data_IF_303781352547
#
_entry.id   IF_303781352547
#
_cell.length_a   1.000
_cell.length_b   1.000
_cell.length_c   1.000
_cell.angle_alpha   90.00
_cell.angle_beta   90.00
_cell.angle_gamma   90.00
#
_symmetry.space_group_name_H-M   'P 1'
#
loop_
_entity.id
_entity.type
_entity.pdbx_description
1 polymer ?
#
# COMPACT_ATOMS: atom_id res chain seq x y z
N UNK A 1 6.37 -17.26 46.74
CA UNK A 1 7.13 -15.92 47.16
C UNK A 1 5.69 -14.78 47.79
N UNK A 2 4.91 -15.08 48.97
CA UNK A 2 4.18 -13.95 49.15
C UNK A 2 5.26 -12.62 49.78
N UNK A 3 5.01 -11.35 48.54
CA UNK A 3 6.02 -10.20 48.43
C UNK A 3 4.81 -9.27 49.14
N UNK A 4 4.78 -9.04 50.29
CA UNK A 4 3.40 -8.55 50.86
C UNK A 4 3.36 -6.64 50.25
N UNK A 5 4.55 -6.34 50.00
CA UNK A 5 4.87 -4.82 49.45
C UNK A 5 4.97 -5.01 47.79
N UNK A 6 4.25 -6.00 47.18
CA UNK A 6 4.07 -6.04 45.46
C UNK A 6 2.54 -5.57 45.58
N UNK A 7 2.03 -4.09 44.34
CA UNK A 7 0.65 -4.20 44.23
C UNK A 7 0.60 -4.91 42.82
N UNK A 8 -0.35 -5.00 42.35
CA UNK A 8 -0.56 -5.40 40.66
C UNK A 8 -0.01 -4.39 39.71
N UNK A 9 -0.16 -3.07 39.87
CA UNK A 9 0.41 -2.21 38.96
C UNK A 9 2.10 -2.35 39.20
N UNK A 10 2.43 -3.05 39.72
CA UNK A 10 4.30 -3.03 39.60
C UNK A 10 4.61 -4.38 39.01
N UNK A 11 3.72 -5.26 38.48
CA UNK A 11 4.37 -6.51 37.66
C UNK A 11 3.91 -5.95 36.13
N UNK A 12 5.11 -5.41 35.43
CA UNK A 12 5.38 -5.41 34.07
C UNK A 12 5.56 -7.32 33.38
N UNK A 13 4.72 -7.14 32.28
CA UNK A 13 5.17 -8.60 31.09
C UNK A 13 5.34 -7.60 29.81
N UNK A 14 6.13 -8.23 29.38
CA UNK A 14 6.55 -7.80 28.15
C UNK A 14 6.85 -8.80 27.36
N UNK A 15 6.41 -8.96 26.12
CA UNK A 15 6.59 -9.65 24.80
C UNK A 15 7.21 -9.55 23.51
N UNK A 16 7.63 -9.82 22.98
CA UNK A 16 8.11 -9.50 21.62
C UNK A 16 7.13 -8.87 20.41
N UNK A 17 5.79 -9.37 20.34
CA UNK A 17 5.07 -9.14 19.76
C UNK A 17 3.20 -9.38 20.95
N UNK A 18 2.74 -8.67 21.76
CA UNK A 18 2.01 -8.64 22.19
C UNK A 18 0.37 -8.71 21.06
N UNK A 19 0.48 -8.40 20.39
CA UNK A 19 -1.00 -8.87 19.81
C UNK A 19 -1.22 -10.30 19.21
N UNK A 20 -0.39 -10.95 19.32
CA UNK A 20 -0.19 -12.39 18.60
C UNK A 20 -1.19 -13.32 19.99
N UNK A 21 -0.73 -12.25 21.45
CA UNK A 21 -1.05 -12.56 22.76
C UNK A 21 -2.25 -12.58 23.25
N UNK A 22 -2.73 -10.70 22.68
CA UNK A 22 -3.66 -9.84 23.02
C UNK A 22 -5.03 -10.62 23.48
N UNK A 23 -5.34 -11.59 22.26
CA UNK A 23 -6.83 -12.70 22.33
C UNK A 23 -6.60 -13.60 23.63
N UNK A 24 -5.62 -14.43 23.90
CA UNK A 24 -5.53 -15.42 25.19
C UNK A 24 -5.65 -14.33 26.49
N UNK A 25 -4.82 -13.40 26.43
CA UNK A 25 -4.36 -12.53 27.75
C UNK A 25 -6.31 -12.09 27.79
N UNK A 26 -6.81 -11.40 27.11
CA UNK A 26 -7.92 -10.82 27.48
C UNK A 26 -9.10 -12.39 27.88
N UNK A 27 -9.25 -13.58 27.06
CA UNK A 27 -9.97 -14.88 27.02
C UNK A 27 -9.55 -15.18 28.74
N UNK A 28 -8.41 -15.01 29.15
CA UNK A 28 -8.14 -15.57 30.48
C UNK A 28 -8.40 -14.54 31.84
N UNK A 29 -7.66 -13.30 31.70
CA UNK A 29 -7.84 -12.41 32.61
C UNK A 29 -9.54 -11.37 32.61
N UNK A 30 -10.28 -11.65 31.83
CA UNK A 30 -11.83 -10.98 31.58
C UNK A 30 -12.72 -12.41 32.01
N UNK A 31 -12.51 -13.69 32.02
CA UNK A 31 -13.32 -14.07 32.42
C UNK A 31 -12.76 -15.31 33.86
N UNK A 32 -11.82 -15.71 34.26
CA UNK A 32 -10.59 -15.76 35.68
C UNK A 32 -11.08 -14.73 36.64
N UNK A 33 -12.07 -15.64 38.04
CA UNK A 33 -11.94 -14.32 38.89
C UNK A 33 -11.03 -15.47 39.84
N UNK A 34 -10.09 -14.42 40.61
CA UNK A 34 -8.70 -14.82 41.31
C UNK A 34 -9.34 -14.31 43.03
N UNK A 35 -8.82 -15.83 44.05
CA UNK A 35 -9.72 -15.80 44.73
C UNK A 35 -8.29 -14.81 46.23
N UNK A 36 -9.03 -13.95 46.43
CA UNK A 36 -8.16 -12.87 47.22
C UNK A 36 -7.42 -13.93 49.11
N UNK A 37 -5.98 -13.59 49.56
CA UNK A 37 -7.01 -13.79 51.14
C UNK A 37 -7.34 -13.76 51.63
N UNK A 38 -8.52 -12.57 51.53
CA UNK A 38 -9.71 -12.34 52.89
C UNK A 38 -11.31 -13.04 52.11
N UNK A 39 -10.66 -14.27 51.08
CA UNK A 39 -11.84 -15.29 50.71
C UNK A 39 -12.71 -14.42 49.35
N UNK A 40 -12.21 -13.05 49.21
CA UNK A 40 -13.36 -12.41 48.09
C UNK A 40 -12.38 -12.65 46.97
N UNK A 41 -13.64 -12.51 45.71
CA UNK A 41 -13.36 -13.00 44.62
C UNK A 41 -13.13 -12.07 44.04
N UNK A 42 -12.25 -11.36 43.17
CA UNK A 42 -11.93 -10.39 42.50
C UNK A 42 -11.30 -10.33 41.25
N UNK A 43 -11.69 -9.68 39.97
CA UNK A 43 -10.73 -9.72 38.49
C UNK A 43 -9.75 -8.90 38.65
N UNK A 44 -8.47 -9.64 38.03
CA UNK A 44 -7.54 -8.63 38.25
C UNK A 44 -7.31 -7.87 37.05
N UNK A 45 -7.06 -6.49 37.29
CA UNK A 45 -7.06 -5.71 36.54
C UNK A 45 -5.87 -5.42 35.69
N UNK A 46 -6.15 -5.58 34.04
CA UNK A 46 -4.44 -5.20 33.69
C UNK A 46 -4.49 -4.62 32.26
N UNK A 47 -3.59 -4.05 31.99
CA UNK A 47 -3.53 -3.09 31.19
C UNK A 47 -2.48 -3.56 29.97
N UNK A 48 -3.46 -3.52 28.56
CA UNK A 48 -2.59 -4.39 27.32
C UNK A 48 -1.78 -2.38 26.49
N UNK A 49 -0.71 -2.41 26.37
CA UNK A 49 -0.19 -1.66 25.76
C UNK A 49 0.35 -2.05 24.73
N UNK A 50 0.50 -1.21 23.52
CA UNK A 50 0.88 -2.12 22.16
C UNK A 50 0.01 -2.01 21.20
N UNK A 51 -1.38 -2.83 21.60
CA UNK A 51 -2.45 -3.01 20.79
C UNK A 51 -3.03 -2.28 19.36
N UNK A 52 -2.31 -1.52 19.47
CA UNK A 52 -3.26 -0.10 18.51
C UNK A 52 -2.16 0.06 16.89
N UNK A 53 -1.38 -0.73 16.52
CA UNK A 53 -0.40 -0.51 15.70
C UNK A 53 -1.60 -1.13 14.16
N UNK A 54 -2.67 -1.33 14.37
CA UNK A 54 -3.21 -2.07 12.93
C UNK A 54 -3.53 -1.02 11.89
N UNK A 55 -4.24 -0.30 12.17
CA UNK A 55 -5.15 0.39 11.08
C UNK A 55 -4.90 2.01 11.07
N UNK A 56 -4.14 2.56 11.72
CA UNK A 56 -3.85 4.33 11.92
C UNK A 56 -2.06 4.27 11.02
N UNK A 57 -1.57 3.32 11.47
CA UNK A 57 0.22 2.95 10.93
C UNK A 57 -0.19 3.42 9.20
N UNK A 58 -0.90 2.20 8.72
CA UNK A 58 -1.10 1.92 7.25
C UNK A 58 -1.00 3.19 6.86
N UNK A 59 -1.97 4.31 6.80
CA UNK A 59 -2.68 5.73 6.31
C UNK A 59 -1.34 6.29 6.59
N UNK A 60 -0.62 5.86 7.61
CA UNK A 60 0.66 7.10 7.95
C UNK A 60 1.74 6.76 6.36
N UNK A 61 1.83 4.96 7.01
CA UNK A 61 3.23 4.46 5.80
C UNK A 61 3.00 4.84 4.56
N UNK A 62 1.20 4.95 3.94
CA UNK A 62 1.20 5.04 3.23
C UNK A 62 1.34 6.49 2.19
N UNK A 63 1.04 7.81 3.52
CA UNK A 63 1.03 8.89 3.45
C UNK A 63 2.37 9.08 2.78
N UNK A 64 3.22 8.58 4.11
CA UNK A 64 4.89 8.90 3.83
C UNK A 64 5.41 8.12 2.83
N UNK A 65 4.86 7.05 1.88
CA UNK A 65 5.29 6.90 0.82
C UNK A 65 5.07 8.00 -0.54
N UNK A 66 3.54 8.63 -0.31
CA UNK A 66 3.40 9.36 -1.34
C UNK A 66 3.97 10.88 -1.34
N UNK A 67 4.67 10.98 0.31
CA UNK A 67 5.52 12.23 0.30
C UNK A 67 6.88 12.54 0.18
N UNK A 68 7.63 10.92 0.09
CA UNK A 68 8.83 10.83 -0.27
C UNK A 68 8.93 10.12 -1.47
N UNK A 69 7.88 10.76 -2.83
CA UNK A 69 7.66 9.91 -4.36
C UNK A 69 9.02 10.79 -4.39
N UNK A 70 9.91 10.09 -5.34
CA UNK A 70 11.22 10.27 -6.62
C UNK A 70 10.44 11.24 -7.13
N UNK A 71 11.36 12.87 -7.56
CA UNK A 71 10.99 13.53 -8.21
C UNK A 71 10.57 13.10 -9.82
N UNK A 72 11.34 12.68 -10.22
CA UNK A 72 10.93 11.69 -11.64
C UNK A 72 9.73 10.61 -11.57
N UNK A 73 9.26 10.05 -10.63
CA UNK A 73 8.15 8.90 -10.39
C UNK A 73 8.65 7.41 -11.20
N UNK A 74 9.65 7.00 -10.93
CA UNK A 74 9.24 5.50 -11.30
C UNK A 74 8.17 4.41 -11.40
N UNK A 75 8.11 3.94 -12.48
CA UNK A 75 6.71 3.13 -12.88
C UNK A 75 6.89 1.97 -11.62
N UNK A 76 7.99 1.60 -10.99
CA UNK A 76 8.11 0.72 -9.96
C UNK A 76 7.52 1.48 -8.47
N UNK A 77 7.87 2.62 -8.69
CA UNK A 77 6.90 3.41 -7.43
C UNK A 77 5.40 3.77 -7.67
N UNK A 78 5.44 4.08 -8.40
CA UNK A 78 3.49 4.21 -8.55
C UNK A 78 3.07 2.81 -8.45
N UNK A 79 3.68 2.04 -8.98
CA UNK A 79 3.11 0.47 -8.49
C UNK A 79 2.71 0.17 -7.46
N UNK A 80 3.91 0.85 -6.31
CA UNK A 80 3.84 0.46 -4.89
C UNK A 80 2.88 0.99 -4.30
N UNK A 81 2.67 2.75 -5.02
CA UNK A 81 1.47 3.58 -4.27
C UNK A 81 -0.03 2.92 -4.65
N UNK A 82 0.25 2.51 -5.71
CA UNK A 82 -1.44 1.78 -6.21
C UNK A 82 -1.66 0.21 -5.64
N UNK A 83 -0.29 -0.33 -5.23
CA UNK A 83 -1.00 -1.74 -4.64
C UNK A 83 -1.29 -1.30 -2.98
N UNK A 84 -1.10 0.35 -2.26
CA UNK A 84 -1.60 0.02 -1.26
C UNK A 84 -2.96 -0.08 -0.93
N UNK A 85 -3.76 -0.75 -0.39
CA UNK A 85 -4.93 -1.32 0.18
C UNK A 85 -5.49 0.22 0.03
N UNK A 86 -5.43 1.54 0.82
CA UNK A 86 -6.02 2.23 1.31
C UNK A 86 -6.22 3.55 0.21
N UNK A 87 -5.65 2.85 -1.13
CA UNK A 87 -5.27 3.90 -2.28
C UNK A 87 -6.64 3.06 -3.31
N UNK A 88 -6.47 1.95 -3.00
CA UNK A 88 -7.00 0.67 -4.14
C UNK A 88 -8.74 1.33 -3.50
N UNK A 89 -8.86 0.98 -2.32
CA UNK A 89 -10.47 1.50 -1.57
C UNK A 89 -10.53 2.55 -1.90
N UNK A 90 -9.83 4.01 -2.15
CA UNK A 90 -10.35 5.18 -2.25
C UNK A 90 -10.62 5.32 -3.65
N UNK A 91 -9.37 5.00 -4.64
CA UNK A 91 -9.62 5.08 -6.16
C UNK A 91 -10.86 3.35 -6.99
N UNK A 92 -11.31 3.15 -6.18
CA UNK A 92 -12.17 1.74 -6.35
C UNK A 92 -11.75 0.91 -7.82
N UNK A 93 -10.09 0.21 -7.61
CA UNK A 93 -9.75 0.07 -8.37
C UNK A 93 -8.96 -1.84 -7.64
N UNK A 94 -9.36 -2.74 -8.05
CA UNK A 94 -8.65 -4.11 -7.70
C UNK A 94 -7.40 -4.13 -7.95
N UNK A 95 -6.86 -5.32 -7.62
CA UNK A 95 -5.43 -6.23 -7.88
C UNK A 95 -5.34 -6.47 -9.15
N UNK A 96 -6.67 -7.07 -9.86
CA UNK A 96 -6.36 -7.12 -11.25
C UNK A 96 -6.28 -6.00 -12.24
N UNK A 97 -6.95 -4.82 -11.61
CA UNK A 97 -6.41 -3.81 -12.82
C UNK A 97 -4.95 -3.20 -12.47
N UNK A 98 -4.46 -3.19 -11.36
CA UNK A 98 -2.89 -3.18 -11.07
C UNK A 98 -2.47 -3.83 -12.15
N UNK A 99 -2.44 -5.70 -12.38
CA UNK A 99 -1.96 -5.96 -13.12
C UNK A 99 -2.38 -5.71 -14.30
N UNK A 100 -3.39 -5.13 -15.27
CA UNK A 100 -3.72 -4.70 -15.84
C UNK A 100 -2.75 -3.51 -16.52
N UNK A 101 -2.77 -2.10 -15.44
CA UNK A 101 -2.12 -1.39 -15.57
C UNK A 101 -0.62 -1.58 -15.80
N UNK A 102 -0.21 -2.60 -14.83
CA UNK A 102 1.15 -3.13 -14.98
C UNK A 102 1.32 -3.33 -16.33
N UNK A 103 0.71 -4.48 -16.94
CA UNK A 103 0.88 -4.72 -18.14
C UNK A 103 0.68 -3.80 -19.73
N UNK A 104 -0.03 -2.41 -19.29
CA UNK A 104 -0.03 -1.36 -19.84
C UNK A 104 1.48 -0.81 -20.15
N UNK A 105 1.41 -0.19 -19.09
CA UNK A 105 3.03 0.43 -18.90
C UNK A 105 4.01 0.06 -19.18
N UNK A 106 4.01 -1.49 -19.45
CA UNK A 106 5.39 -2.57 -19.79
C UNK A 106 5.07 -2.50 -21.40
N UNK A 107 3.99 -2.35 -22.00
CA UNK A 107 4.06 -2.43 -23.29
C UNK A 107 4.05 -1.45 -23.68
N UNK A 108 3.97 -0.18 -23.09
CA UNK A 108 4.50 1.24 -23.83
C UNK A 108 5.29 1.89 -23.16
N UNK A 109 6.26 0.45 -22.18
CA UNK A 109 7.66 0.71 -22.55
C UNK A 109 8.03 2.10 -21.15
N UNK A 110 6.90 2.55 -20.80
CA UNK A 110 7.24 3.24 -19.79
C UNK A 110 7.99 2.94 -18.62
N UNK A 111 9.21 3.77 -17.87
CA UNK A 111 10.07 3.51 -17.42
C UNK A 111 9.83 5.20 -16.15
N UNK A 112 9.88 6.07 -16.28
CA UNK A 112 9.57 7.02 -15.48
C UNK A 112 9.51 8.23 -15.89
N UNK A 113 9.20 9.39 -15.69
CA UNK A 113 8.91 10.87 -15.70
C UNK A 113 7.75 11.26 -16.34
N UNK A 114 7.11 12.38 -15.85
CA UNK A 114 6.18 12.86 -16.79
C UNK A 114 6.01 13.22 -18.25
N UNK A 115 6.66 13.33 -18.21
CA UNK A 115 6.87 14.25 -19.91
C UNK A 115 8.40 14.67 -20.16
N UNK A 116 8.51 15.22 -21.65
CA UNK A 116 10.05 15.16 -22.14
C UNK A 116 11.32 15.89 -21.28
N UNK A 117 10.30 17.01 -20.08
CA UNK A 117 11.23 17.81 -19.71
C UNK A 117 11.67 17.07 -18.31
N UNK A 118 11.45 15.97 -18.20
CA UNK A 118 11.59 15.09 -16.94
C UNK A 118 13.12 14.48 -17.73
N UNK A 119 12.93 13.69 -18.81
CA UNK A 119 14.31 13.71 -19.28
C UNK A 119 15.37 14.63 -19.84
N UNK A 120 15.07 15.39 -20.70
CA UNK A 120 15.93 16.77 -20.43
C UNK A 120 16.45 17.07 -19.25
N UNK A 121 16.35 17.02 -18.27
CA UNK A 121 17.24 17.46 -16.89
C UNK A 121 17.72 16.25 -16.38
N UNK A 122 17.41 14.76 -16.96
CA UNK A 122 18.60 14.06 -17.23
C UNK A 122 19.49 13.80 -17.98
N UNK A 123 19.24 14.95 -18.74
CA UNK A 123 20.74 14.77 -19.90
C UNK A 123 20.16 14.12 -21.34
N UNK A 124 18.85 13.36 -20.86
CA UNK A 124 18.44 12.63 -22.07
C UNK A 124 17.76 13.84 -23.07
N UNK A 125 18.38 14.06 -24.54
CA UNK A 125 17.68 14.95 -25.25
C UNK A 125 16.45 14.47 -25.72
N UNK A 126 15.36 15.05 -25.39
CA UNK A 126 13.89 15.04 -26.41
C UNK A 126 13.49 13.68 -27.19
N UNK A 127 13.69 13.00 -25.84
CA UNK A 127 12.43 11.57 -25.90
C UNK A 127 11.15 11.54 -25.17
N UNK A 128 10.04 12.14 -25.07
CA UNK A 128 8.79 11.89 -24.81
C UNK A 128 8.28 10.71 -25.47
N UNK A 129 8.79 9.79 -25.56
CA UNK A 129 8.37 7.87 -25.77
C UNK A 129 7.75 7.38 -25.06
N UNK A 130 8.63 7.48 -23.60
CA UNK A 130 8.41 6.77 -22.63
C UNK A 130 7.43 6.92 -21.34
N UNK A 131 7.55 8.67 -21.92
CA UNK A 131 6.83 9.07 -20.46
C UNK A 131 5.70 8.96 -19.94
N UNK A 132 5.01 9.08 -19.01
CA UNK A 132 3.34 9.07 -18.31
C UNK A 132 2.35 9.51 -19.17
N UNK A 133 2.95 11.05 -19.80
CA UNK A 133 2.08 11.61 -20.59
C UNK A 133 1.60 11.51 -21.68
N UNK A 134 3.06 10.23 -22.36
CA UNK A 134 2.86 9.82 -23.62
C UNK A 134 2.18 8.55 -23.69
N UNK A 135 1.99 7.82 -22.70
CA UNK A 135 1.24 6.74 -22.57
C UNK A 135 -0.22 7.39 -22.08
N UNK A 136 -0.59 8.11 -21.75
CA UNK A 136 -1.88 8.37 -21.41
C UNK A 136 -2.68 8.90 -22.39
N UNK A 137 -1.49 9.53 -23.29
CA UNK A 137 -2.27 10.18 -24.56
C UNK A 137 -2.55 9.08 -25.69
N UNK A 138 -1.61 8.23 -25.73
CA UNK A 138 -1.97 6.86 -26.08
C UNK A 138 -3.11 5.67 -25.93
N UNK A 139 -3.32 5.58 -24.82
CA UNK A 139 -4.46 5.59 -24.28
C UNK A 139 -6.15 6.32 -24.56
N UNK A 140 -5.65 7.31 -24.41
CA UNK A 140 -7.02 8.63 -24.62
C UNK A 140 -7.58 8.14 -26.31
N UNK A 141 -6.25 8.46 -27.19
CA UNK A 141 -6.30 8.12 -28.31
C UNK A 141 -6.97 6.44 -28.91
N UNK A 142 -6.18 5.32 -28.12
CA UNK A 142 -6.50 4.17 -28.71
C UNK A 142 -8.18 3.83 -27.84
N UNK A 143 -9.05 4.58 -26.88
CA UNK A 143 -10.20 4.47 -26.56
C UNK A 143 -11.39 5.19 -27.45
N UNK A 144 -10.44 6.53 -27.70
CA UNK A 144 -11.42 7.37 -28.91
C UNK A 144 -11.35 6.75 -30.28
N UNK A 145 -10.23 6.15 -30.79
CA UNK A 145 -10.36 5.67 -32.28
C UNK A 145 -10.62 4.05 -32.52
N UNK A 146 -11.14 3.30 -31.48
CA UNK A 146 -11.33 2.05 -31.05
C UNK A 146 -10.18 0.86 -32.01
N UNK A 147 -8.60 1.59 -32.22
CA UNK A 147 -8.02 1.07 -33.04
C UNK A 147 -6.36 1.06 -32.49
N UNK A 148 -5.51 0.56 -32.92
CA UNK A 148 -4.58 0.43 -32.63
C UNK A 148 -3.51 1.57 -33.34
N UNK A 149 -3.44 2.51 -32.89
CA UNK A 149 -2.48 3.95 -33.85
C UNK A 149 -1.16 3.53 -33.31
N UNK A 150 -0.52 3.94 -34.35
CA UNK A 150 1.03 4.23 -34.77
C UNK A 150 1.19 5.19 -34.24
N UNK A 151 1.98 5.63 -33.47
CA UNK A 151 2.85 6.80 -33.72
C UNK A 151 3.86 6.65 -34.72
N UNK A 152 4.23 8.17 -35.08
CA UNK A 152 5.53 7.91 -36.24
C UNK A 152 6.58 7.44 -35.42
N UNK A 153 6.99 6.38 -36.18
CA UNK A 153 8.13 6.06 -35.76
C UNK A 153 8.79 4.53 -35.01
N UNK A 154 7.88 4.76 -34.13
CA UNK A 154 8.14 3.48 -33.12
C UNK A 154 6.44 2.84 -32.72
N UNK A 155 6.20 1.68 -33.46
CA UNK A 155 4.94 0.66 -32.78
C UNK A 155 4.60 0.41 -31.18
N UNK A 156 3.97 1.72 -30.87
CA UNK A 156 3.37 1.25 -29.39
C UNK A 156 2.28 0.96 -29.48
N UNK A 157 1.95 -0.27 -28.71
CA UNK A 157 0.70 -0.70 -28.82
C UNK A 157 -0.09 0.03 -28.46
N UNK A 158 -1.61 0.46 -28.59
CA UNK A 158 -2.54 1.26 -28.01
C UNK A 158 -3.59 0.47 -27.45
N UNK A 159 -3.82 -0.26 -25.95
CA UNK A 159 -5.03 -0.45 -25.65
C UNK A 159 -6.48 0.27 -26.12
N UNK A 160 -7.03 -0.31 -26.22
CA UNK A 160 -8.82 0.14 -26.65
C UNK A 160 -9.73 -0.97 -25.90
N UNK A 161 -9.79 -0.98 -24.86
CA UNK A 161 -10.81 -1.09 -23.57
C UNK A 161 -10.62 -0.92 -22.16
N UNK A 162 -11.07 -0.74 -21.46
CA UNK A 162 -11.18 -0.18 -20.19
C UNK A 162 -11.58 -1.64 -19.40
N UNK A 163 -11.98 -2.66 -20.65
CA UNK A 163 -12.40 -4.42 -20.24
C UNK A 163 -11.19 -5.10 -20.59
N UNK A 164 -10.17 -4.76 -20.79
CA UNK A 164 -9.12 -5.78 -20.80
C UNK A 164 -8.14 -6.48 -21.89
N UNK A 165 -9.14 -5.94 -22.82
CA UNK A 165 -8.56 -6.96 -24.28
C UNK A 165 -7.08 -6.63 -24.67
N UNK A 166 -6.41 -7.19 -24.03
CA UNK A 166 -4.86 -6.98 -24.64
C UNK A 166 -4.64 -7.69 -26.04
N UNK A 167 -4.62 -6.94 -27.24
CA UNK A 167 -3.83 -7.38 -28.36
C UNK A 167 -2.48 -7.56 -28.65
N UNK A 168 -1.47 -8.09 -28.13
CA UNK A 168 -0.27 -8.03 -28.54
C UNK A 168 0.09 -7.79 -30.12
N UNK A 169 1.03 -7.11 -30.69
CA UNK A 169 1.43 -7.27 -32.00
C UNK A 169 2.55 -7.84 -31.89
#
# INVERSE_FOLDING_TARGET
NNNPDTSLGDILVTAPDIDDYAPYIKAVFDNELVQRADGEQVRLGYSLTGNRRHKNYKILETLQLILNAPYHLPVSYLLEILAQNEIQLNLEISTNDIDLIKSWLKANAVHFGYDATDYAELGYHDYPVHSFKQFLNNLVLGACLNQTVMSSGDRLPLYHSAAGDYVPY
#
